data_IF_940129116161
#
_entry.id   IF_940129116161
#
_cell.length_a   1.000
_cell.length_b   1.000
_cell.length_c   1.000
_cell.angle_alpha   90.00
_cell.angle_beta   90.00
_cell.angle_gamma   90.00
#
_symmetry.space_group_name_H-M   'P 1'
#
loop_
_entity.id
_entity.type
_entity.pdbx_description
1 polymer ?
#
# COMPACT_ATOMS: atom_id res chain seq x y z
N UNK A 1 -7.64 -16.48 -7.23
CA UNK A 1 -8.75 -16.00 -7.64
C UNK A 1 -8.48 -15.00 -7.87
N UNK A 2 -9.29 -14.33 -8.76
CA UNK A 2 -9.74 -12.81 -9.32
C UNK A 2 -10.19 -12.08 -8.68
N UNK A 3 -9.91 -11.04 -8.18
CA UNK A 3 -10.60 -10.17 -7.36
C UNK A 3 -10.90 -8.54 -8.02
N UNK A 4 -12.50 -8.09 -8.39
CA UNK A 4 -12.87 -6.85 -8.66
C UNK A 4 -13.08 -6.43 -7.75
N UNK A 5 -12.95 -5.19 -7.45
CA UNK A 5 -13.26 -3.90 -6.27
C UNK A 5 -13.92 -3.15 -7.00
N UNK A 6 -15.09 -2.92 -6.91
CA UNK A 6 -15.89 -1.39 -7.31
C UNK A 6 -16.32 -0.15 -6.59
N UNK A 7 -16.15 0.84 -6.70
CA UNK A 7 -16.62 2.22 -6.36
C UNK A 7 -17.79 2.85 -7.66
N UNK A 8 -18.98 2.69 -7.09
CA UNK A 8 -19.70 3.19 -7.87
C UNK A 8 -20.49 4.70 -7.07
N UNK A 9 -20.72 6.10 -7.50
CA UNK A 9 -20.91 6.73 -7.53
C UNK A 9 -22.42 7.28 -8.71
N UNK A 10 -23.25 8.03 -7.42
CA UNK A 10 -24.47 8.58 -8.11
C UNK A 10 -24.57 9.78 -7.45
N UNK A 11 -23.73 10.43 -6.75
CA UNK A 11 -23.90 11.58 -5.55
C UNK A 11 -22.80 12.65 -5.91
N UNK A 12 -23.21 14.03 -6.08
CA UNK A 12 -22.54 14.96 -6.91
C UNK A 12 -22.37 15.48 -5.49
N UNK A 13 -21.01 16.57 -5.30
CA UNK A 13 -20.18 17.06 -4.26
C UNK A 13 -19.99 16.19 -2.84
N UNK A 14 -19.44 15.70 -3.69
CA UNK A 14 -18.82 14.46 -2.18
C UNK A 14 -16.98 14.84 -2.23
N UNK A 15 -16.52 14.31 -0.96
CA UNK A 15 -15.01 15.43 -1.31
C UNK A 15 -14.26 13.98 -1.48
N UNK A 16 -13.01 14.29 -2.31
CA UNK A 16 -12.15 13.46 -2.55
C UNK A 16 -11.85 12.39 -2.06
N UNK A 17 -11.18 11.01 -2.55
CA UNK A 17 -10.82 10.36 -2.10
C UNK A 17 -8.98 10.51 -1.44
N UNK A 18 -8.65 10.15 -0.42
CA UNK A 18 -7.07 10.21 -0.21
C UNK A 18 -6.68 8.63 -1.29
N UNK A 19 -7.50 7.70 -1.07
CA UNK A 19 -6.92 6.34 -1.70
C UNK A 19 -7.92 5.31 -1.79
N UNK A 20 -8.16 4.39 -2.66
CA UNK A 20 -9.43 3.15 -3.34
C UNK A 20 -8.60 1.92 -3.54
N UNK A 21 -8.65 0.79 -2.15
CA UNK A 21 -8.36 -0.32 -2.34
C UNK A 21 -8.51 -1.19 -1.37
N UNK A 22 -8.07 -2.12 -1.04
CA UNK A 22 -8.37 -3.56 -0.41
C UNK A 22 -7.26 -3.44 0.35
N UNK A 23 -7.55 -3.68 1.70
CA UNK A 23 -6.45 -4.30 2.86
C UNK A 23 -6.70 -5.25 3.38
N UNK A 24 -5.70 -6.18 3.47
CA UNK A 24 -5.34 -7.33 4.15
C UNK A 24 -4.54 -7.60 5.72
N UNK A 25 -4.70 -8.25 6.46
CA UNK A 25 -4.52 -7.88 8.01
C UNK A 25 -4.11 -9.92 7.71
N UNK A 26 -2.44 -9.77 7.85
CA UNK A 26 -1.80 -11.02 7.73
C UNK A 26 -1.42 -11.11 9.22
N UNK A 27 -1.36 -12.27 10.22
CA UNK A 27 -1.80 -12.65 11.70
C UNK A 27 -0.19 -12.16 12.09
N UNK A 28 0.58 -12.39 11.24
CA UNK A 28 2.30 -12.42 11.43
C UNK A 28 3.01 -11.45 10.45
N UNK A 29 4.18 -10.90 10.68
CA UNK A 29 5.08 -9.87 10.09
C UNK A 29 5.30 -10.90 8.28
N UNK A 30 5.74 -10.04 7.86
CA UNK A 30 6.20 -10.76 6.65
C UNK A 30 7.99 -10.19 7.46
N UNK A 31 8.51 -11.24 6.59
CA UNK A 31 10.13 -11.14 6.55
C UNK A 31 11.02 -10.25 5.52
N UNK A 32 10.28 -10.07 4.00
CA UNK A 32 10.28 -9.60 3.13
C UNK A 32 9.03 -9.41 2.45
N UNK A 33 9.45 -8.25 1.63
CA UNK A 33 8.86 -8.28 -0.24
C UNK A 33 9.71 -8.31 -1.03
N UNK A 34 9.13 -9.30 -2.40
CA UNK A 34 9.29 -8.93 -3.54
C UNK A 34 8.70 -8.31 -4.44
N UNK A 35 8.84 -7.53 -5.31
CA UNK A 35 7.61 -6.76 -6.55
C UNK A 35 8.38 -6.09 -7.65
N UNK A 36 7.64 -6.70 -8.79
CA UNK A 36 7.98 -5.50 -9.56
C UNK A 36 6.96 -4.61 -10.12
N UNK A 37 7.95 -3.00 -10.08
CA UNK A 37 7.13 -2.26 -10.02
C UNK A 37 7.96 -0.55 -9.98
N UNK A 38 7.74 0.24 -9.66
CA UNK A 38 8.66 1.16 -9.65
C UNK A 38 9.66 1.22 -8.60
N UNK A 39 11.07 1.78 -8.30
CA UNK A 39 11.61 1.97 -7.80
C UNK A 39 11.60 2.82 -6.59
N UNK A 40 11.78 2.26 -4.93
CA UNK A 40 11.54 3.03 -3.91
C UNK A 40 10.03 3.32 -3.47
N UNK A 41 10.06 4.30 -2.41
CA UNK A 41 8.55 4.80 -2.22
C UNK A 41 7.77 5.92 -3.44
N UNK A 42 6.77 5.49 -3.85
CA UNK A 42 6.43 6.40 -4.92
C UNK A 42 4.78 6.55 -4.90
N UNK A 43 4.64 7.96 -5.43
CA UNK A 43 3.00 8.57 -5.51
C UNK A 43 3.27 9.10 -6.51
N UNK A 44 1.53 9.20 -7.18
CA UNK A 44 0.94 9.68 -8.48
C UNK A 44 1.84 11.08 -9.08
N UNK A 45 1.99 12.10 -8.15
CA UNK A 45 2.63 13.39 -7.94
C UNK A 45 4.50 13.42 -7.97
N UNK A 46 5.15 12.11 -7.06
CA UNK A 46 6.38 11.73 -6.82
C UNK A 46 6.86 10.30 -7.22
N UNK A 47 6.94 10.65 -8.43
CA UNK A 47 7.51 9.42 -9.33
C UNK A 47 8.53 9.66 -10.06
N UNK A 48 9.27 11.04 -10.32
CA UNK A 48 10.14 11.37 -11.09
C UNK A 48 11.33 10.62 -10.71
N UNK A 49 12.14 10.03 -11.56
CA UNK A 49 13.46 9.32 -11.39
C UNK A 49 13.00 7.68 -10.87
N UNK A 50 11.74 7.48 -10.88
CA UNK A 50 11.75 5.81 -10.62
C UNK A 50 12.37 5.07 -11.41
N UNK A 51 13.08 3.85 -11.22
CA UNK A 51 12.96 2.80 -12.72
C UNK A 51 11.94 1.80 -12.25
N UNK A 52 12.10 1.63 -13.47
CA UNK A 52 10.79 -0.52 -13.14
C UNK A 52 12.09 -1.15 -13.00
N UNK A 53 11.71 -2.44 -12.13
CA UNK A 53 12.40 -3.37 -12.01
C UNK A 53 11.99 -4.43 -11.04
N UNK A 54 12.19 -5.25 -10.88
CA UNK A 54 12.07 -6.03 -9.45
C UNK A 54 13.08 -6.16 -8.18
N UNK A 55 12.81 -5.85 -7.51
CA UNK A 55 12.52 -5.05 -5.81
C UNK A 55 12.44 -5.97 -5.04
N UNK A 56 13.86 -6.08 -3.72
CA UNK A 56 13.33 -6.68 -2.72
C UNK A 56 13.29 -6.13 -1.65
N UNK A 57 12.05 -6.04 -0.39
CA UNK A 57 12.30 -5.19 0.93
C UNK A 57 12.66 -6.02 1.95
N UNK A 58 13.19 -5.71 2.75
CA UNK A 58 13.57 -6.72 4.23
C UNK A 58 13.20 -6.42 5.38
N UNK A 59 12.88 -4.83 5.23
CA UNK A 59 13.22 -3.90 6.21
C UNK A 59 11.24 -3.50 5.75
N UNK A 60 10.32 -3.54 7.11
CA UNK A 60 8.94 -2.95 6.73
C UNK A 60 8.68 -1.50 7.69
N UNK A 61 9.95 -1.56 8.23
CA UNK A 61 10.02 -0.31 9.20
C UNK A 61 8.90 0.99 8.41
N UNK A 62 8.75 1.95 9.33
CA UNK A 62 8.04 3.10 8.46
C UNK A 62 9.42 4.13 8.17
N UNK A 63 8.71 5.02 6.95
CA UNK A 63 9.76 6.32 6.38
C UNK A 63 10.18 6.99 7.77
N UNK A 64 11.36 7.12 7.81
CA UNK A 64 11.41 7.70 9.33
C UNK A 64 11.10 9.45 9.07
N UNK A 65 9.68 9.64 9.14
CA UNK A 65 9.13 10.78 9.27
C UNK A 65 9.24 11.06 10.80
N UNK A 66 9.19 12.69 11.11
CA UNK A 66 9.66 13.19 12.46
C UNK A 66 8.08 12.74 13.20
N UNK A 67 7.02 13.01 12.83
CA UNK A 67 5.66 12.79 13.01
C UNK A 67 5.61 11.54 12.55
N UNK A 68 4.83 9.98 13.08
CA UNK A 68 4.20 9.20 11.88
C UNK A 68 3.44 9.48 10.93
N UNK A 69 3.33 9.21 9.98
CA UNK A 69 2.30 9.42 8.72
C UNK A 69 2.30 7.79 7.89
N UNK A 70 1.17 7.80 7.18
CA UNK A 70 1.19 6.84 6.10
C UNK A 70 2.12 6.78 5.24
N UNK A 71 2.95 5.94 4.38
CA UNK A 71 3.95 5.57 3.71
C UNK A 71 4.19 4.77 3.36
N UNK A 72 4.75 4.36 2.34
CA UNK A 72 5.91 2.82 1.72
C UNK A 72 4.91 2.29 0.73
N UNK A 73 4.36 3.37 -0.22
CA UNK A 73 3.47 3.43 -1.44
C UNK A 73 3.96 3.09 -2.42
N UNK A 74 3.77 2.06 -3.21
CA UNK A 74 4.56 1.91 -4.71
C UNK A 74 4.25 1.83 -5.54
N UNK A 75 4.08 2.21 -6.64
CA UNK A 75 3.18 2.66 -7.56
C UNK A 75 3.82 1.83 -8.98
N UNK A 76 2.57 1.68 -9.98
CA UNK A 76 3.25 1.17 -11.41
C UNK A 76 3.55 -0.26 -11.03
N UNK A 77 2.98 -1.37 -10.17
CA UNK A 77 3.09 -2.82 -9.49
C UNK A 77 2.22 -4.03 -10.52
N UNK A 78 3.24 -4.72 -11.21
CA UNK A 78 2.50 -5.82 -12.15
C UNK A 78 2.22 -6.63 -10.41
N UNK A 79 3.00 -7.14 -9.75
CA UNK A 79 2.89 -8.00 -8.65
C UNK A 79 3.28 -7.72 -7.51
N UNK A 80 3.32 -8.39 -6.43
CA UNK A 80 4.16 -8.78 -5.28
C UNK A 80 3.95 -9.72 -4.35
N UNK A 81 4.78 -10.46 -3.93
CA UNK A 81 5.22 -11.42 -3.33
C UNK A 81 5.66 -10.97 -2.02
N UNK A 82 4.66 -11.58 -0.63
CA UNK A 82 4.59 -11.40 0.77
C UNK A 82 5.51 -12.67 0.87
N UNK A 83 6.61 -12.87 1.61
CA UNK A 83 7.14 -13.67 2.29
C UNK A 83 7.21 -13.92 4.12
N UNK A 84 6.68 -15.12 4.40
CA UNK A 84 6.39 -15.56 5.93
C UNK A 84 7.24 -16.34 5.96
N UNK A 85 7.81 -16.45 7.15
CA UNK A 85 8.26 -17.48 8.05
C UNK A 85 7.46 -18.25 9.20
N UNK A 86 6.68 -16.97 9.83
CA UNK A 86 6.42 -17.41 10.96
C UNK A 86 4.64 -17.71 10.80
N UNK A 87 4.16 -18.65 11.24
CA UNK A 87 2.96 -19.24 10.87
C UNK A 87 1.77 -19.27 12.91
N UNK A 88 1.00 -19.17 12.91
CA UNK A 88 0.37 -19.31 14.04
C UNK A 88 -0.35 -20.53 13.88
N UNK A 89 -0.16 -21.53 13.44
CA UNK A 89 -1.07 -22.76 13.00
C UNK A 89 0.11 -23.94 14.12
N UNK A 90 0.07 -23.92 15.32
CA UNK A 90 0.26 -25.09 15.70
C UNK A 90 0.70 -26.13 15.43
N UNK A 91 -0.36 -27.01 14.31
CA UNK A 91 -0.20 -28.00 13.76
C UNK A 91 0.95 -27.88 12.51
N UNK A 92 1.73 -26.65 12.17
CA UNK A 92 2.40 -26.75 10.93
C UNK A 92 3.67 -27.75 11.85
N UNK A 93 4.13 -28.64 11.10
CA UNK A 93 5.74 -29.34 11.23
C UNK A 93 6.07 -29.11 10.09
N UNK A 94 6.40 -27.98 9.18
CA UNK A 94 7.10 -27.47 8.23
C UNK A 94 7.26 -26.13 8.38
N UNK A 95 8.75 -25.58 8.48
CA UNK A 95 9.31 -24.16 8.88
C UNK A 95 9.32 -23.35 7.03
N UNK A 96 9.15 -23.95 6.38
CA UNK A 96 9.11 -23.71 4.90
C UNK A 96 8.41 -22.49 4.62
N UNK A 97 8.82 -21.46 4.09
CA UNK A 97 8.18 -19.80 3.69
C UNK A 97 6.85 -20.11 3.12
N UNK A 98 6.22 -19.27 3.64
CA UNK A 98 4.50 -19.15 2.56
C UNK A 98 4.74 -17.95 1.83
N UNK A 99 4.47 -18.34 0.72
CA UNK A 99 4.49 -16.92 0.14
C UNK A 99 3.04 -16.48 -0.20
N UNK A 100 2.47 -15.68 -0.39
CA UNK A 100 1.22 -14.98 -0.74
C UNK A 100 1.54 -13.84 -2.28
N UNK A 101 0.97 -14.60 -3.23
CA UNK A 101 1.44 -13.66 -4.30
C UNK A 101 0.09 -12.33 -4.71
N UNK A 102 0.27 -11.12 -4.93
CA UNK A 102 -1.03 -10.72 -5.83
C UNK A 102 -0.13 -10.33 -6.99
N UNK A 103 -1.24 -10.35 -8.02
CA UNK A 103 -0.31 -9.86 -9.82
C UNK A 103 -1.38 -9.08 -10.06
N UNK A 104 -1.29 -8.24 -11.17
CA UNK A 104 -2.47 -7.66 -12.02
C UNK A 104 -3.02 -8.49 -12.82
N UNK A 105 -4.14 -8.63 -12.91
CA UNK A 105 -5.03 -8.86 -14.09
C UNK A 105 -4.85 -7.94 -15.48
N UNK A 106 -5.27 -6.79 -15.18
CA UNK A 106 -5.24 -5.77 -16.47
C UNK A 106 -4.00 -4.94 -16.32
N UNK A 107 -4.58 -3.48 -15.71
CA UNK A 107 -3.68 -2.63 -15.41
C UNK A 107 -2.76 -2.78 -13.67
N UNK A 108 -1.41 -2.36 -13.58
CA UNK A 108 -0.90 -2.01 -12.51
C UNK A 108 -1.49 -1.87 -11.40
N UNK A 109 -1.29 -2.23 -10.54
CA UNK A 109 -1.50 -1.40 -9.17
C UNK A 109 -0.70 -0.66 -8.22
N UNK A 110 -1.21 -0.08 -7.48
CA UNK A 110 -0.31 0.74 -5.67
C UNK A 110 -0.54 -0.34 -4.83
N UNK A 111 0.50 -0.19 -3.98
CA UNK A 111 0.32 -1.15 -2.84
C UNK A 111 1.57 -0.40 -1.44
N UNK A 112 0.64 -0.61 -0.31
CA UNK A 112 1.63 -0.42 0.53
C UNK A 112 1.87 -2.00 1.88
N UNK A 113 2.91 -1.97 1.86
CA UNK A 113 2.96 -3.32 3.22
C UNK A 113 3.63 -3.04 4.52
N UNK A 114 3.02 -2.61 5.90
CA UNK A 114 3.82 -1.92 6.93
C UNK A 114 3.17 -2.65 7.86
N UNK A 115 3.53 -2.46 9.15
CA UNK A 115 3.42 -3.31 10.22
C UNK A 115 2.37 -2.49 10.54
N UNK A 116 1.63 -1.55 10.65
CA UNK A 116 0.51 -0.79 11.39
C UNK A 116 -0.58 -0.44 9.77
N UNK A 117 -1.80 -0.56 10.49
CA UNK A 117 -2.85 0.50 9.38
C UNK A 117 -2.59 2.15 9.64
N UNK A 118 -2.99 2.36 8.73
CA UNK A 118 -2.98 4.28 8.15
C UNK A 118 -3.99 4.63 9.81
N UNK A 119 -4.72 4.05 10.42
CA UNK A 119 -5.34 4.50 11.58
C UNK A 119 -4.45 4.54 12.82
N UNK A 120 -3.80 3.38 13.09
CA UNK A 120 -2.32 3.57 13.97
C UNK A 120 -1.45 4.26 13.83
N UNK A 121 -1.41 4.33 12.43
CA UNK A 121 0.00 5.44 12.41
C UNK A 121 -0.53 6.91 12.91
N UNK A 122 -1.89 7.11 12.45
CA UNK A 122 -2.31 8.51 12.11
C UNK A 122 -2.44 8.98 13.55
N UNK A 123 -2.94 8.25 14.28
CA UNK A 123 -2.71 8.09 15.68
C UNK A 123 -1.97 8.64 16.76
N UNK A 124 -0.64 8.43 16.09
CA UNK A 124 0.76 8.43 17.11
C UNK A 124 1.61 9.78 16.43
N UNK A 125 1.46 10.38 17.51
CA UNK A 125 2.60 11.55 17.36
C UNK A 125 3.94 11.73 17.52
N UNK A 126 4.63 10.36 18.22
CA UNK A 126 5.69 10.14 18.05
C UNK A 126 5.80 8.13 17.75
N UNK A 127 7.07 7.77 17.20
CA UNK A 127 7.14 6.70 17.00
C UNK A 127 7.02 5.53 17.96
N UNK A 128 7.64 6.06 19.28
CA UNK A 128 7.80 5.22 20.33
C UNK A 128 6.01 5.27 20.95
N UNK A 129 4.90 5.78 20.25
CA UNK A 129 3.41 5.63 21.01
C UNK A 129 3.32 4.31 19.78
N UNK A 130 3.74 4.01 18.63
CA UNK A 130 3.15 2.81 17.86
C UNK A 130 3.60 1.45 19.22
N UNK A 131 2.19 0.43 18.22
CA UNK A 131 2.53 -0.91 19.39
C UNK A 131 4.07 -1.51 18.76
N UNK A 132 4.43 -2.60 19.43
CA UNK A 132 5.14 -3.48 18.83
C UNK A 132 4.76 -3.96 17.83
N UNK A 133 5.06 -3.72 16.85
CA UNK A 133 5.13 -4.60 15.29
C UNK A 133 5.00 -6.09 15.74
N UNK A 134 3.84 -6.68 14.93
CA UNK A 134 3.63 -7.87 15.25
C UNK A 134 2.27 -8.71 14.28
N UNK A 135 2.34 -7.75 13.03
CA UNK A 135 1.26 -8.34 12.06
C UNK A 135 1.80 -7.93 10.42
N UNK A 136 1.36 -7.87 9.50
CA UNK A 136 1.35 -7.69 8.20
C UNK A 136 -0.13 -6.93 7.46
N UNK A 137 0.03 -5.37 7.45
CA UNK A 137 -0.73 -5.04 6.91
C UNK A 137 -0.48 -4.75 5.43
N UNK A 138 -1.00 -5.48 4.44
CA UNK A 138 -0.89 -5.13 2.96
C UNK A 138 -2.41 -4.44 2.55
N UNK A 139 -2.31 -3.24 1.75
CA UNK A 139 -2.67 -2.67 1.19
C UNK A 139 -3.08 -3.04 -0.69
N UNK A 140 -3.84 -2.98 -1.16
CA UNK A 140 -3.75 -2.84 -2.95
C UNK A 140 -4.62 -1.79 -3.13
N UNK A 141 -4.00 -1.15 -3.73
CA UNK A 141 -4.94 0.06 -4.47
C UNK A 141 -5.05 -0.06 -6.13
N UNK A 142 -6.33 0.59 -6.24
CA UNK A 142 -6.52 0.89 -7.67
C UNK A 142 -6.43 2.42 -7.83
N UNK A 143 -6.39 3.18 -6.80
CA UNK A 143 -6.69 4.73 -7.45
C UNK A 143 -5.79 5.34 -5.65
N UNK A 144 -4.89 6.26 -6.01
CA UNK A 144 -3.92 6.43 -4.84
C UNK A 144 -3.80 8.73 -5.26
N UNK A 145 -4.22 9.25 -4.16
CA UNK A 145 -4.04 10.85 -4.36
C UNK A 145 -2.67 11.05 -4.28
N UNK A 146 -2.46 12.06 -5.04
CA UNK A 146 -1.16 12.49 -4.84
C UNK A 146 -0.81 13.44 -3.29
N UNK A 147 0.65 13.47 -3.00
CA UNK A 147 0.51 13.70 -1.75
C UNK A 147 1.20 15.21 -1.70
N UNK A 148 1.33 15.72 -2.93
CA UNK A 148 1.38 17.78 -2.98
C UNK A 148 2.65 18.05 -2.28
N UNK A 149 2.98 19.05 -1.63
CA UNK A 149 3.44 19.68 -0.77
C UNK A 149 4.69 20.06 -1.93
N UNK A 150 4.53 20.80 -2.86
CA UNK A 150 4.64 21.18 -4.04
C UNK A 150 5.69 22.67 -3.59
N UNK A 151 4.99 23.36 -2.31
CA UNK A 151 5.68 24.41 -1.66
C UNK A 151 5.66 23.91 0.04
N UNK A 152 5.82 24.97 0.92
CA UNK A 152 5.88 25.39 2.11
C UNK A 152 4.50 26.13 2.55
N UNK A 153 3.56 26.71 2.13
CA UNK A 153 2.74 27.37 2.30
C UNK A 153 1.34 26.42 1.81
N UNK A 154 1.41 25.50 1.87
CA UNK A 154 0.03 24.57 2.31
C UNK A 154 -0.71 24.57 0.94
N UNK A 155 0.12 24.76 -0.46
CA UNK A 155 -0.44 24.46 -1.98
C UNK A 155 -1.17 22.88 -1.71
N UNK A 156 -2.30 22.91 -2.22
CA UNK A 156 -3.41 21.86 -2.42
C UNK A 156 -2.59 20.94 -3.66
N UNK A 157 -2.42 19.62 -3.61
CA UNK A 157 -2.20 18.45 -4.65
C UNK A 157 -2.85 19.18 -5.83
N UNK A 158 -2.19 19.28 -6.57
CA UNK A 158 -2.56 19.53 -8.11
C UNK A 158 -4.32 18.21 -8.68
N UNK A 159 -4.98 19.16 -9.47
CA UNK A 159 -6.23 18.40 -9.71
C UNK A 159 -6.01 17.29 -11.10
N UNK A 160 -4.97 16.89 -11.25
CA UNK A 160 -4.51 15.57 -11.74
C UNK A 160 -4.31 14.83 -11.30
N UNK A 161 -3.83 14.89 -9.84
CA UNK A 161 -3.58 13.63 -9.17
C UNK A 161 -4.69 13.83 -7.85
N UNK A 162 -5.72 14.33 -7.91
CA UNK A 162 -7.26 13.68 -6.79
C UNK A 162 -8.11 12.76 -7.40
N UNK A 163 -8.27 12.23 -6.63
CA UNK A 163 -9.48 10.82 -6.68
C UNK A 163 -10.41 11.82 -6.74
N UNK A 164 -11.61 12.47 -7.56
CA UNK A 164 -13.27 12.17 -7.48
C UNK A 164 -13.74 11.21 -7.01
N UNK A 165 -14.57 11.61 -6.17
CA UNK A 165 -15.63 10.64 -5.13
C UNK A 165 -16.75 10.51 -6.09
N UNK A 166 -16.93 11.41 -7.07
CA UNK A 166 -18.31 11.29 -8.43
C UNK A 166 -17.95 10.75 -9.33
N UNK A 167 -17.02 9.50 -9.76
CA UNK A 167 -16.64 8.95 -10.82
C UNK A 167 -16.38 7.39 -10.23
N UNK A 168 -16.61 6.83 -11.12
CA UNK A 168 -16.59 4.93 -10.92
C UNK A 168 -15.41 4.38 -11.01
N UNK A 169 -14.73 4.13 -10.20
CA UNK A 169 -13.24 3.41 -9.70
C UNK A 169 -13.60 1.91 -9.94
N UNK A 170 -13.12 1.02 -10.97
CA UNK A 170 -12.91 -0.33 -11.11
C UNK A 170 -11.35 -0.49 -10.93
N UNK A 171 -10.76 -1.21 -10.36
CA UNK A 171 -9.78 -2.18 -10.53
C UNK A 171 -9.61 -3.62 -10.50
N UNK A 172 -8.80 -4.63 -10.58
CA UNK A 172 -8.93 -6.25 -10.54
C UNK A 172 -7.31 -6.48 -10.41
N UNK A 173 -7.47 -7.71 -9.47
CA UNK A 173 -6.34 -8.57 -9.10
C UNK A 173 -5.97 -9.56 -9.38
N UNK A 174 -5.02 -10.73 -9.10
CA UNK A 174 -5.61 -11.96 -8.78
C UNK A 174 -5.02 -12.23 -7.66
N UNK A 175 -5.14 -13.06 -6.84
CA UNK A 175 -4.49 -13.65 -5.54
C UNK A 175 -3.90 -15.54 -6.05
N UNK A 176 -2.95 -15.64 -6.01
CA UNK A 176 -2.28 -16.69 -5.87
C UNK A 176 -1.59 -17.89 -5.00
#
# INVERSE_FOLDING_TARGET
FPYTTLFRSGVKGLPEFPVFGMRFVMPTLADKYLYKGLSGETYPDRKAGAIEGVYEVSDLSLTPYLVPQECGMRMDTEWVDIVRHTSLDNSRTDYSSQTLRIEKKDEPFAFSCLPYTASEIENALHHEELPPARRTILCIYGAVRGVGGIDSWGSNVEDEYCISAEEDIDYSFTIC
#
